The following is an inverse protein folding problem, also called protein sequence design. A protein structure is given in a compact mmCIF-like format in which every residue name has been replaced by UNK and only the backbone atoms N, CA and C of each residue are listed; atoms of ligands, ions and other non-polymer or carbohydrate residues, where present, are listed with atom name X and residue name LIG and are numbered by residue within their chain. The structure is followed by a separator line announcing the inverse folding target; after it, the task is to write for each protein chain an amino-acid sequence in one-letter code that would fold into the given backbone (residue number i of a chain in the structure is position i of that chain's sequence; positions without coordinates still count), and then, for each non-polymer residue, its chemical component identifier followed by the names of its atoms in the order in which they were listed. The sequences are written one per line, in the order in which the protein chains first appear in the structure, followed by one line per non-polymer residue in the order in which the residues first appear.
data_IF_136460114340
#
_entry.id   IF_136460114340
#
_cell.length_a   1.000
_cell.length_b   1.000
_cell.length_c   1.000
_cell.angle_alpha   90.00
_cell.angle_beta   90.00
_cell.angle_gamma   90.00
#
_symmetry.space_group_name_H-M   'P 1'
#
loop_
_entity.id
_entity.type
_entity.pdbx_description
1 polymer ?
#
# COMPACT_ATOMS: atom_id res chain seq x y z
N UNK A 1 -6.60 -14.06 12.21
CA UNK A 1 -7.18 -12.84 11.91
C UNK A 1 -7.99 -12.77 10.74
N UNK A 2 -8.92 -12.51 10.62
CA UNK A 2 -10.05 -12.49 9.28
C UNK A 2 -9.31 -11.10 8.59
N UNK A 3 -9.10 -11.62 7.35
CA UNK A 3 -8.65 -10.62 6.13
C UNK A 3 -9.78 -9.97 6.00
N UNK A 4 -9.45 -8.59 6.50
CA UNK A 4 -10.10 -7.34 6.40
C UNK A 4 -10.70 -7.39 4.84
N UNK A 5 -9.80 -7.79 3.61
CA UNK A 5 -9.83 -7.41 2.41
C UNK A 5 -9.71 -8.76 1.43
N UNK A 6 -10.14 -8.96 0.52
CA UNK A 6 -10.01 -10.26 -0.08
C UNK A 6 -10.15 -9.84 -1.66
N UNK A 7 -8.89 -10.53 -2.84
CA UNK A 7 -8.93 -10.35 -3.96
C UNK A 7 -10.19 -10.44 -4.72
N UNK A 8 -10.91 -9.99 -5.79
CA UNK A 8 -12.03 -10.11 -6.17
C UNK A 8 -12.25 -9.27 -7.46
N UNK A 9 -12.92 -10.16 -8.62
CA UNK A 9 -12.87 -9.35 -10.08
C UNK A 9 -14.05 -8.12 -10.22
N UNK A 10 -13.28 -7.43 -10.32
CA UNK A 10 -13.90 -5.56 -10.64
C UNK A 10 -14.48 -5.65 -12.53
N UNK A 11 -15.79 -5.87 -12.26
CA UNK A 11 -16.31 -5.29 -13.65
C UNK A 11 -15.57 -3.94 -14.46
N UNK A 12 -15.04 -4.67 -15.81
CA UNK A 12 -14.49 -3.94 -16.95
C UNK A 12 -13.04 -3.45 -16.50
N UNK A 13 -12.53 -4.12 -14.89
CA UNK A 13 -11.28 -3.14 -14.58
C UNK A 13 -10.15 -4.57 -13.64
N UNK A 14 -10.31 -5.62 -14.32
CA UNK A 14 -9.87 -6.71 -13.93
C UNK A 14 -9.77 -7.05 -12.62
N UNK A 15 -7.93 -7.21 -11.64
CA UNK A 15 -8.47 -7.27 -10.30
C UNK A 15 -8.38 -6.26 -9.57
N UNK A 16 -9.38 -6.17 -8.58
CA UNK A 16 -8.99 -5.20 -7.44
C UNK A 16 -9.07 -6.02 -6.22
N UNK A 17 -9.31 -4.94 -5.01
CA UNK A 17 -9.68 -5.29 -3.38
C UNK A 17 -10.91 -4.85 -3.20
N UNK A 18 -11.52 -6.30 -2.38
CA UNK A 18 -12.91 -5.62 -1.89
C UNK A 18 -12.86 -6.04 -0.22
N UNK A 19 -13.48 -4.86 0.21
CA UNK A 19 -13.65 -5.29 1.84
C UNK A 19 -14.99 -5.98 2.50
N UNK A 20 -14.28 -7.50 2.70
CA UNK A 20 -15.23 -8.29 3.88
C UNK A 20 -15.87 -8.15 5.23
N UNK A 21 -15.68 -6.91 5.39
CA UNK A 21 -16.34 -6.07 6.35
C UNK A 21 -16.20 -4.91 6.13
N UNK A 22 -16.82 -4.13 7.39
CA UNK A 22 -17.43 -2.76 7.57
C UNK A 22 -16.04 -2.05 8.01
N UNK A 23 -15.71 -0.49 6.96
CA UNK A 23 -14.03 -0.26 7.15
C UNK A 23 -15.06 1.02 7.63
N UNK A 24 -14.41 1.92 8.94
CA UNK A 24 -14.48 3.19 9.36
C UNK A 24 -13.52 4.41 9.13
N UNK A 25 -14.23 5.56 8.86
CA UNK A 25 -13.11 6.52 8.72
C UNK A 25 -12.06 6.30 9.25
N UNK A 26 -10.82 6.48 8.97
CA UNK A 26 -9.02 6.47 9.43
C UNK A 26 -8.63 5.17 9.70
N UNK A 27 -9.41 3.61 9.66
CA UNK A 27 -9.35 2.68 9.78
C UNK A 27 -7.96 2.23 9.25
N UNK A 28 -6.73 1.70 9.56
CA UNK A 28 -5.50 1.07 8.33
C UNK A 28 -6.62 -0.44 8.13
N UNK A 29 -6.50 -0.27 6.70
CA UNK A 29 -6.74 -1.81 6.31
C UNK A 29 -5.75 -2.59 5.87
N UNK A 30 -4.99 -2.21 5.20
CA UNK A 30 -3.55 -3.07 5.14
C UNK A 30 -2.08 -1.89 5.42
N UNK A 31 -1.37 -3.14 5.50
CA UNK A 31 0.36 -2.50 5.52
C UNK A 31 0.63 -3.07 4.94
N UNK A 32 1.96 -2.92 3.84
CA UNK A 32 3.46 -3.63 3.19
C UNK A 32 4.19 -3.30 3.38
N UNK A 33 5.56 -3.85 3.48
CA UNK A 33 6.49 -3.07 3.11
C UNK A 33 7.18 -3.11 1.78
N UNK A 34 7.56 -2.44 0.69
CA UNK A 34 7.41 -2.67 -0.61
C UNK A 34 8.95 -3.40 -1.01
N UNK A 35 8.06 -4.06 -2.32
CA UNK A 35 9.22 -5.07 -2.58
C UNK A 35 10.18 -4.63 -2.52
N UNK A 36 10.48 -3.92 -3.21
CA UNK A 36 11.63 -3.11 -3.37
C UNK A 36 11.27 -1.43 -3.90
N UNK A 37 12.53 -0.68 -3.50
CA UNK A 37 12.44 0.66 -3.60
C UNK A 37 13.86 1.63 -4.17
N UNK A 38 13.41 2.67 -4.25
CA UNK A 38 14.57 3.77 -4.94
C UNK A 38 14.47 5.02 -4.33
N UNK A 39 15.34 5.88 -3.78
CA UNK A 39 15.00 7.64 -4.03
C UNK A 39 14.72 8.10 -5.37
N UNK A 40 13.78 8.52 -5.60
CA UNK A 40 14.04 9.58 -6.55
C UNK A 40 15.16 10.63 -7.19
N UNK A 41 15.54 10.93 -8.29
CA UNK A 41 16.61 11.88 -8.84
C UNK A 41 16.46 13.14 -7.75
N UNK A 42 15.77 13.32 -7.67
CA UNK A 42 15.51 14.94 -6.80
C UNK A 42 15.90 14.96 -5.34
N UNK A 43 15.62 14.19 -4.89
CA UNK A 43 15.69 13.60 -3.52
C UNK A 43 17.13 12.53 -3.40
N UNK A 44 18.04 12.80 -4.34
CA UNK A 44 19.16 11.94 -3.87
C UNK A 44 19.90 12.73 -3.23
N UNK A 45 21.26 12.38 -2.27
CA UNK A 45 21.63 13.06 -1.48
C UNK A 45 21.28 13.89 -0.11
N UNK A 46 19.38 13.97 -0.45
CA UNK A 46 18.77 14.82 0.79
C UNK A 46 18.35 13.98 1.62
N UNK A 47 18.15 12.56 1.31
CA UNK A 47 17.79 11.55 1.97
C UNK A 47 18.09 10.42 2.43
N UNK A 48 18.04 9.57 3.42
CA UNK A 48 18.88 8.41 3.78
C UNK A 48 18.58 7.07 2.30
N UNK A 49 18.75 6.93 1.61
CA UNK A 49 18.53 5.68 0.18
C UNK A 49 17.75 4.70 0.79
N UNK A 50 17.88 4.11 2.09
CA UNK A 50 17.06 2.78 2.82
C UNK A 50 16.29 3.78 4.09
N UNK A 51 16.36 4.25 5.25
CA UNK A 51 15.04 4.59 5.81
C UNK A 51 14.39 5.52 4.98
N UNK A 52 14.60 6.59 4.23
CA UNK A 52 13.83 7.78 2.97
C UNK A 52 13.68 9.32 4.30
N UNK A 53 14.67 8.96 5.07
CA UNK A 53 14.65 9.97 6.21
C UNK A 53 15.47 11.34 6.23
N UNK A 54 15.27 12.27 6.12
CA UNK A 54 16.31 13.69 6.16
C UNK A 54 17.28 13.82 7.29
#
# INVERSE_FOLDING_TARGET
MEKPLSRSLSPGKGLGLRADCAVSAGRAVYRAEPFAYNTNQANKSCVCDSCLVR
#
